data_IF_403513913980
#
_entry.id   IF_403513913980
#
_cell.length_a   1.000
_cell.length_b   1.000
_cell.length_c   1.000
_cell.angle_alpha   90.00
_cell.angle_beta   90.00
_cell.angle_gamma   90.00
#
_symmetry.space_group_name_H-M   'P 1'
#
loop_
_entity.id
_entity.type
_entity.pdbx_description
1 polymer ?
#
# COMPACT_ATOMS: atom_id res chain seq x y z
N UNK A 1 47.62 48.66 -9.24
CA UNK A 1 46.78 47.80 -9.94
C UNK A 1 46.18 46.60 -9.19
N UNK A 2 44.76 46.87 -9.18
CA UNK A 2 43.70 46.04 -8.28
C UNK A 2 43.67 44.02 -8.68
N UNK A 3 43.80 44.47 -10.34
CA UNK A 3 43.51 43.01 -10.98
C UNK A 3 44.79 42.12 -10.56
N UNK A 4 45.63 42.23 -9.84
CA UNK A 4 46.70 41.03 -9.15
C UNK A 4 45.80 40.07 -8.13
N UNK A 5 45.22 41.06 -7.57
CA UNK A 5 44.43 39.98 -6.56
C UNK A 5 43.05 38.99 -7.43
N UNK A 6 42.38 39.74 -8.05
CA UNK A 6 41.86 38.85 -8.80
C UNK A 6 42.46 37.65 -9.45
N UNK A 7 43.44 37.86 -9.76
CA UNK A 7 44.52 36.72 -10.34
C UNK A 7 44.54 35.81 -9.44
N UNK A 8 45.60 36.08 -7.82
CA UNK A 8 45.55 35.10 -7.18
C UNK A 8 44.49 34.99 -6.25
N UNK A 9 43.55 35.39 -6.05
CA UNK A 9 41.84 34.63 -5.62
C UNK A 9 41.37 33.61 -7.10
N UNK A 10 41.26 33.95 -8.10
CA UNK A 10 41.20 32.56 -8.86
C UNK A 10 42.16 31.36 -8.75
N UNK A 11 43.29 31.50 -9.02
CA UNK A 11 44.45 30.34 -8.44
C UNK A 11 43.88 29.57 -7.50
N UNK A 12 43.82 30.14 -5.93
CA UNK A 12 43.64 29.72 -4.92
C UNK A 12 41.91 29.15 -4.46
N UNK A 13 41.30 29.88 -5.28
CA UNK A 13 39.47 29.40 -5.28
C UNK A 13 39.45 28.40 -6.17
N UNK A 14 40.57 28.38 -7.64
CA UNK A 14 40.42 27.33 -8.28
C UNK A 14 41.05 26.10 -7.68
N UNK A 15 42.36 25.74 -7.24
CA UNK A 15 42.99 25.10 -6.47
C UNK A 15 41.65 24.40 -5.22
N UNK A 16 40.93 25.03 -3.95
CA UNK A 16 40.12 24.98 -3.37
C UNK A 16 38.91 24.59 -3.95
N UNK A 17 38.57 24.78 -4.79
CA UNK A 17 37.46 24.34 -6.07
C UNK A 17 37.11 23.05 -6.27
N UNK A 18 38.41 22.63 -6.83
CA UNK A 18 39.21 21.37 -6.99
C UNK A 18 38.99 19.93 -6.04
N UNK A 19 39.59 20.32 -4.55
CA UNK A 19 39.64 19.70 -3.71
C UNK A 19 38.09 19.44 -3.45
N UNK A 20 37.40 20.93 -3.09
CA UNK A 20 35.94 20.21 -2.44
C UNK A 20 35.10 19.79 -3.93
N UNK A 21 35.17 19.67 -4.93
CA UNK A 21 34.33 19.09 -5.92
C UNK A 21 35.28 17.53 -5.86
N UNK A 22 36.24 17.04 -5.44
CA UNK A 22 36.34 15.82 -5.56
C UNK A 22 36.25 15.07 -4.45
N UNK A 23 36.09 15.70 -3.28
CA UNK A 23 35.25 15.25 -1.86
C UNK A 23 34.24 15.17 -2.32
N UNK A 24 33.21 15.85 -2.77
CA UNK A 24 31.74 16.35 -2.91
C UNK A 24 31.67 15.46 -4.40
N UNK A 25 31.84 14.58 -5.02
CA UNK A 25 32.01 13.29 -5.79
C UNK A 25 31.65 11.94 -5.31
N UNK A 26 30.28 11.75 -4.55
CA UNK A 26 30.11 10.78 -4.48
C UNK A 26 28.96 9.85 -5.39
N UNK A 27 28.45 10.65 -6.13
CA UNK A 27 27.11 10.99 -7.28
C UNK A 27 27.29 8.98 -8.16
N UNK A 28 28.31 8.93 -8.43
CA UNK A 28 28.21 7.95 -9.00
C UNK A 28 28.11 6.26 -8.66
N UNK A 29 28.34 6.04 -7.39
CA UNK A 29 27.89 5.55 -6.54
C UNK A 29 26.63 5.42 -6.58
N UNK A 30 25.85 6.32 -6.02
CA UNK A 30 24.28 6.31 -5.32
C UNK A 30 23.34 5.84 -6.79
N UNK A 31 23.33 6.65 -7.93
CA UNK A 31 22.85 6.19 -9.48
C UNK A 31 22.86 4.67 -9.47
N UNK A 32 24.64 3.92 -8.94
CA UNK A 32 23.92 2.06 -8.97
C UNK A 32 23.08 1.54 -7.88
N UNK A 33 23.44 2.27 -6.55
CA UNK A 33 22.80 1.64 -5.67
C UNK A 33 21.13 1.62 -5.83
N UNK A 34 21.09 2.93 -6.64
CA UNK A 34 19.15 3.45 -6.67
C UNK A 34 18.74 2.32 -8.15
N UNK A 35 19.84 1.96 -9.02
CA UNK A 35 19.08 1.14 -10.11
C UNK A 35 19.19 -0.43 -9.36
N UNK A 36 20.10 -0.46 -8.51
CA UNK A 36 20.14 -2.07 -7.82
C UNK A 36 18.89 -1.91 -6.74
N UNK A 37 18.60 -0.79 -6.32
CA UNK A 37 17.40 -0.80 -5.38
C UNK A 37 16.14 -1.07 -6.12
N UNK A 38 15.73 -0.39 -7.22
CA UNK A 38 14.83 -0.69 -8.11
C UNK A 38 14.75 -2.30 -8.35
N UNK A 39 15.74 -2.98 -9.07
CA UNK A 39 15.67 -3.64 -9.48
C UNK A 39 15.81 -5.29 -8.22
N UNK A 40 15.80 -4.95 -7.57
CA UNK A 40 15.75 -5.66 -6.16
C UNK A 40 14.20 -5.44 -5.81
N UNK A 41 13.27 -4.31 -5.97
CA UNK A 41 12.31 -4.29 -5.24
C UNK A 41 11.45 -5.13 -6.68
N UNK A 42 11.49 -4.77 -8.08
CA UNK A 42 10.91 -5.61 -8.90
C UNK A 42 11.36 -6.43 -8.77
N UNK A 43 12.20 -7.78 -8.67
CA UNK A 43 12.51 -8.90 -8.38
C UNK A 43 11.75 -9.93 -7.20
N UNK A 44 11.70 -8.94 -5.83
CA UNK A 44 10.64 -8.60 -4.83
C UNK A 44 9.38 -8.99 -5.03
N UNK A 45 9.17 -8.20 -5.86
CA UNK A 45 7.57 -7.90 -6.37
C UNK A 45 7.14 -9.04 -6.58
N UNK A 46 7.89 -9.46 -8.27
CA UNK A 46 8.10 -10.45 -9.07
C UNK A 46 7.40 -11.84 -7.85
N UNK A 47 8.70 -12.74 -7.22
CA UNK A 47 8.65 -13.05 -6.08
C UNK A 47 7.17 -13.45 -5.38
N UNK A 48 7.27 -12.41 -4.74
CA UNK A 48 5.45 -12.37 -4.26
C UNK A 48 4.31 -12.71 -5.05
N UNK A 49 4.67 -12.47 -6.05
CA UNK A 49 3.41 -12.57 -7.31
C UNK A 49 3.45 -13.95 -7.61
N UNK A 50 4.91 -14.45 -7.64
CA UNK A 50 4.68 -16.20 -7.91
C UNK A 50 4.21 -16.87 -6.86
N UNK A 51 4.57 -16.75 -5.86
CA UNK A 51 4.48 -17.19 -4.38
C UNK A 51 2.87 -17.04 -4.07
N UNK A 52 2.30 -15.68 -4.42
CA UNK A 52 1.32 -15.57 -4.37
C UNK A 52 -0.01 -16.52 -5.38
N UNK A 53 0.45 -16.83 -6.75
CA UNK A 53 0.16 -17.72 -7.68
C UNK A 53 0.38 -18.84 -7.32
N UNK A 54 1.25 -19.42 -7.04
CA UNK A 54 1.14 -21.02 -6.02
C UNK A 54 0.43 -21.07 -5.10
N UNK A 55 0.84 -20.30 -4.05
CA UNK A 55 -0.49 -20.63 -2.63
C UNK A 55 -2.14 -19.86 -3.22
N UNK A 56 -2.52 -19.76 -4.78
CA UNK A 56 -3.77 -19.55 -4.39
C UNK A 56 -4.04 -20.95 -5.72
N UNK A 57 -2.85 -21.55 -6.57
CA UNK A 57 -3.03 -22.77 -7.17
C UNK A 57 -3.44 -23.59 -6.33
N UNK A 58 -3.09 -23.82 -5.13
CA UNK A 58 -2.37 -24.54 -4.08
C UNK A 58 -4.20 -24.68 -3.23
N UNK A 59 -4.16 -23.26 -3.06
CA UNK A 59 -5.89 -23.10 -2.39
C UNK A 59 -6.85 -23.78 -3.46
N UNK A 60 -7.22 -23.03 -4.58
CA UNK A 60 -8.53 -23.87 -5.65
C UNK A 60 -7.75 -25.10 -5.33
N UNK A 61 -6.75 -25.81 -5.57
CA UNK A 61 -7.59 -27.22 -5.46
C UNK A 61 -7.87 -28.38 -4.01
N UNK A 62 -7.10 -27.49 -3.07
CA UNK A 62 -7.83 -27.45 -1.71
C UNK A 62 -9.35 -27.01 -1.93
N UNK A 63 -9.76 -26.27 -2.29
CA UNK A 63 -11.23 -25.71 -2.49
C UNK A 63 -11.84 -26.64 -3.19
N UNK A 64 -11.58 -26.94 -4.46
CA UNK A 64 -11.99 -28.12 -5.15
C UNK A 64 -12.28 -29.61 -4.31
N UNK A 65 -11.08 -29.87 -3.55
CA UNK A 65 -11.66 -30.96 -2.87
C UNK A 65 -12.78 -30.91 -1.85
N UNK A 66 -12.72 -29.68 -0.95
CA UNK A 66 -13.64 -29.15 0.03
C UNK A 66 -14.56 -29.20 -0.49
N UNK A 67 -15.01 -28.96 -1.91
CA UNK A 67 -16.09 -28.58 -2.54
C UNK A 67 -17.08 -30.25 -2.77
N UNK A 68 -16.03 -31.12 -3.29
CA UNK A 68 -16.14 -32.86 -3.54
C UNK A 68 -17.02 -32.87 -2.24
N UNK A 69 -16.25 -32.80 -1.33
CA UNK A 69 -16.28 -33.18 0.20
C UNK A 69 -17.41 -32.54 0.58
N UNK A 70 -18.17 -31.49 0.56
CA UNK A 70 -19.01 -30.72 0.60
C UNK A 70 -20.59 -31.48 0.19
N UNK A 71 -20.15 -31.65 -1.16
CA UNK A 71 -21.53 -32.40 -1.80
C UNK A 71 -21.36 -33.83 -1.51
N UNK A 72 -20.48 -34.45 -1.34
CA UNK A 72 -20.52 -36.19 -0.59
C UNK A 72 -21.37 -36.03 0.55
N UNK A 73 -20.60 -35.48 1.53
CA UNK A 73 -21.51 -35.06 2.78
C UNK A 73 -22.80 -34.81 2.51
N UNK A 74 -23.43 -34.28 1.93
CA UNK A 74 -24.83 -33.67 1.66
C UNK A 74 -25.27 -34.66 0.72
N UNK A 75 -25.05 -35.09 -0.04
CA UNK A 75 -25.22 -36.70 -0.71
C UNK A 75 -25.73 -37.86 0.55
N UNK A 76 -24.48 -38.04 1.08
CA UNK A 76 -24.54 -38.58 2.55
C UNK A 76 -25.72 -38.85 2.92
N UNK A 77 -26.09 -37.49 3.81
CA UNK A 77 -26.99 -36.88 4.31
C UNK A 77 -28.56 -37.31 3.56
N UNK A 78 -28.73 -36.81 2.52
CA UNK A 78 -29.90 -37.19 1.70
C UNK A 78 -30.19 -38.90 1.78
N UNK A 79 -29.07 -39.88 1.34
CA UNK A 79 -29.32 -40.81 1.11
C UNK A 79 -30.02 -42.04 2.58
N UNK A 80 -29.25 -41.40 3.52
CA UNK A 80 -29.56 -41.49 5.08
C UNK A 80 -30.68 -41.07 5.66
N UNK A 81 -30.79 -39.80 5.23
CA UNK A 81 -32.54 -39.67 5.62
C UNK A 81 -33.63 -40.25 4.92
N UNK A 82 -33.14 -40.67 3.70
CA UNK A 82 -34.33 -41.29 2.67
C UNK A 82 -34.64 -42.94 3.66
N UNK A 83 -33.51 -43.68 3.82
CA UNK A 83 -33.07 -45.00 4.43
C UNK A 83 -33.80 -44.98 5.72
N UNK A 84 -33.59 -43.58 6.98
CA UNK A 84 -34.05 -44.03 7.94
C UNK A 84 -35.60 -43.63 7.68
N UNK A 85 -35.95 -43.04 6.84
CA UNK A 85 -37.93 -42.22 6.73
C UNK A 85 -38.41 -42.60 5.27
N UNK A 86 -38.25 -44.25 5.21
CA UNK A 86 -38.88 -44.53 4.23
C UNK A 86 -40.51 -44.23 3.50
N UNK A 87 -41.32 -43.28 4.48
CA UNK A 87 -42.58 -43.11 3.90
C UNK A 87 -42.63 -41.56 3.92
N UNK A 88 -41.17 -40.86 3.61
CA UNK A 88 -41.59 -39.72 3.99
C UNK A 88 -41.34 -39.18 1.94
N UNK A 89 -42.12 -38.96 1.44
CA UNK A 89 -41.95 -38.32 0.23
C UNK A 89 -40.95 -37.58 -0.61
N UNK A 90 -39.79 -37.89 -1.27
CA UNK A 90 -38.85 -37.74 -1.56
C UNK A 90 -38.34 -35.89 -1.70
N UNK A 91 -39.87 -35.42 -2.09
CA UNK A 91 -40.07 -33.48 -1.78
C UNK A 91 -39.99 -33.05 -0.49
N UNK A 92 -40.48 -33.60 0.79
CA UNK A 92 -40.65 -33.28 1.86
C UNK A 92 -38.57 -33.72 2.56
N UNK A 93 -38.08 -34.54 1.91
CA UNK A 93 -36.89 -34.35 2.45
C UNK A 93 -35.76 -33.04 2.17
N UNK A 94 -35.62 -32.10 3.53
CA UNK A 94 -34.78 -31.50 3.00
C UNK A 94 -33.25 -31.24 2.87
N UNK A 95 -32.84 -32.37 2.79
CA UNK A 95 -31.87 -32.66 2.11
C UNK A 95 -31.35 -33.08 0.61
N UNK A 96 -32.49 -33.20 -0.19
CA UNK A 96 -32.67 -33.65 -1.52
C UNK A 96 -32.79 -32.52 -2.70
N UNK A 97 -33.32 -31.23 -1.94
CA UNK A 97 -33.72 -30.15 -2.68
C UNK A 97 -32.40 -28.81 -3.11
N UNK A 98 -31.63 -29.31 -2.11
CA UNK A 98 -30.49 -28.38 -2.36
C UNK A 98 -29.34 -28.90 -3.22
N UNK A 99 -29.44 -30.34 -3.61
CA UNK A 99 -28.78 -31.16 -4.28
C UNK A 99 -29.16 -30.56 -6.05
N UNK A 100 -30.24 -30.53 -5.62
CA UNK A 100 -30.90 -30.56 -6.93
C UNK A 100 -30.87 -29.34 -7.55
N UNK A 101 -31.40 -28.06 -6.51
CA UNK A 101 -30.71 -26.27 -6.91
C UNK A 101 -29.12 -26.31 -7.46
N UNK A 102 -27.98 -27.28 -6.63
CA UNK A 102 -26.59 -27.30 -6.80
C UNK A 102 -26.01 -27.78 -8.26
N UNK A 103 -26.81 -28.84 -8.95
CA UNK A 103 -26.69 -28.71 -9.81
C UNK A 103 -27.25 -28.61 -11.08
N UNK A 104 -28.22 -27.62 -11.27
CA UNK A 104 -28.72 -26.78 -11.46
C UNK A 104 -28.08 -25.40 -12.36
N UNK A 105 -26.90 -25.05 -10.96
CA UNK A 105 -26.12 -23.60 -11.33
C UNK A 105 -24.69 -24.43 -11.97
N UNK A 106 -24.42 -25.49 -13.04
CA UNK A 106 -23.45 -26.02 -13.44
C UNK A 106 -23.30 -24.45 -14.47
N UNK A 107 -23.18 -23.19 -14.15
CA UNK A 107 -22.00 -22.46 -15.09
C UNK A 107 -22.84 -21.89 -16.48
N UNK A 108 -23.75 -20.96 -16.11
CA UNK A 108 -24.14 -20.50 -17.02
C UNK A 108 -23.21 -18.98 -16.60
N UNK A 109 -21.94 -19.25 -17.85
CA UNK A 109 -20.91 -18.11 -17.32
C UNK A 109 -21.52 -16.72 -17.99
N UNK A 110 -22.88 -16.02 -17.68
CA UNK A 110 -23.60 -15.36 -17.88
C UNK A 110 -24.75 -14.62 -16.65
N UNK A 111 -24.50 -15.14 -15.37
CA UNK A 111 -24.92 -14.78 -14.38
C UNK A 111 -24.31 -13.40 -13.78
N UNK A 112 -25.07 -12.29 -13.36
CA UNK A 112 -24.62 -11.47 -13.02
C UNK A 112 -24.18 -11.56 -11.61
N UNK A 113 -22.86 -11.19 -11.72
CA UNK A 113 -22.08 -11.96 -9.96
C UNK A 113 -22.51 -9.96 -9.64
N UNK A 114 -23.14 -10.53 -8.59
CA UNK A 114 -23.65 -9.32 -8.11
C UNK A 114 -22.51 -9.05 -6.83
N UNK A 115 -21.59 -8.31 -7.10
CA UNK A 115 -20.15 -8.17 -6.53
C UNK A 115 -20.60 -7.31 -5.57
N UNK A 116 -19.72 -8.23 -4.24
CA UNK A 116 -19.74 -7.23 -2.72
C UNK A 116 -19.46 -5.69 -3.21
N UNK A 117 -19.95 -4.91 -2.42
CA UNK A 117 -19.62 -3.54 -2.68
C UNK A 117 -17.92 -3.39 -2.11
N UNK A 118 -17.64 -2.75 -3.81
CA UNK A 118 -15.87 -2.08 -3.86
C UNK A 118 -15.96 -0.95 -2.54
N UNK A 119 -15.88 -1.65 -1.64
CA UNK A 119 -14.99 -0.84 -0.36
C UNK A 119 -13.52 -0.77 -0.55
N UNK A 120 -12.91 -1.27 -1.25
CA UNK A 120 -11.63 -0.93 -1.52
C UNK A 120 -11.24 0.17 -2.41
N UNK A 121 -11.06 1.15 -1.30
CA UNK A 121 -10.76 2.84 -1.59
C UNK A 121 -9.70 2.71 -2.46
N UNK A 122 -9.92 3.00 -3.88
CA UNK A 122 -8.74 2.82 -4.48
C UNK A 122 -8.07 4.28 -4.36
N UNK A 123 -7.23 4.68 -3.76
CA UNK A 123 -5.99 6.34 -3.96
C UNK A 123 -6.54 6.61 -2.82
N UNK A 124 -5.48 6.67 -2.06
CA UNK A 124 -5.32 7.69 -0.85
C UNK A 124 -6.52 7.99 -0.17
N UNK A 125 -6.48 7.15 1.01
CA UNK A 125 -7.59 7.12 2.58
C UNK A 125 -6.58 8.21 2.98
N UNK A 126 -6.11 9.61 2.45
CA UNK A 126 -5.56 10.86 3.36
C UNK A 126 -6.46 11.16 4.18
N UNK A 127 -6.23 10.69 5.45
CA UNK A 127 -6.67 11.50 6.48
C UNK A 127 -5.89 12.93 7.06
N UNK A 128 -4.89 13.15 5.86
CA UNK A 128 -4.10 14.28 5.54
C UNK A 128 -4.51 14.86 4.00
N UNK A 129 -5.43 15.80 3.97
CA UNK A 129 -5.46 16.42 3.25
C UNK A 129 -4.89 18.11 3.84
N UNK A 130 -3.23 18.57 2.35
CA UNK A 130 -2.98 18.88 3.16
C UNK A 130 -3.82 20.43 2.63
N UNK A 131 -4.11 21.17 3.89
CA UNK A 131 -5.25 22.86 3.34
C UNK A 131 -3.87 23.50 3.53
N UNK A 132 -3.88 23.72 1.79
CA UNK A 132 -2.65 25.43 1.83
C UNK A 132 -3.61 26.28 2.25
N UNK A 133 -3.02 26.74 3.68
CA UNK A 133 -3.33 28.00 4.40
C UNK A 133 -3.24 29.48 3.42
N UNK A 134 -3.99 30.02 3.60
CA UNK A 134 -4.25 31.45 2.87
C UNK A 134 -3.78 32.72 3.57
N UNK A 135 -2.80 33.05 3.03
CA UNK A 135 -2.53 34.37 3.70
C UNK A 135 -2.91 35.29 3.87
N UNK A 136 -3.89 35.62 5.48
CA UNK A 136 -4.16 36.58 5.76
C UNK A 136 -3.82 38.02 5.75
N UNK A 137 -3.54 38.88 5.18
CA UNK A 137 -2.75 39.99 5.31
C UNK A 137 -3.98 40.91 6.36
N UNK A 138 -3.33 41.31 7.58
CA UNK A 138 -4.31 42.16 8.23
C UNK A 138 -4.09 43.29 8.30
N UNK A 139 -5.09 44.30 8.51
CA UNK A 139 -5.08 45.30 7.86
C UNK A 139 -4.37 46.36 8.85
N UNK A 140 -3.61 47.51 8.72
CA UNK A 140 -2.85 48.23 9.46
C UNK A 140 -4.34 48.84 10.73
N UNK A 141 -3.72 49.33 11.89
CA UNK A 141 -4.52 50.04 13.11
C UNK A 141 -3.49 50.59 14.13
N UNK A 142 -2.33 51.22 14.00
CA UNK A 142 -2.09 52.58 14.75
C UNK A 142 -2.38 52.36 16.03
N UNK A 143 -1.51 52.85 16.81
CA UNK A 143 -1.40 53.41 18.34
C UNK A 143 -0.17 53.10 19.40
N UNK A 144 0.96 54.07 19.39
CA UNK A 144 1.39 54.61 20.68
C UNK A 144 1.49 53.74 22.14
N UNK A 145 2.64 53.58 22.64
CA UNK A 145 3.81 54.69 23.17
C UNK A 145 4.89 54.01 23.76
N UNK A 146 5.80 54.58 24.21
CA UNK A 146 7.18 54.16 24.71
C UNK A 146 7.11 53.75 26.14
N UNK A 147 8.43 52.90 26.59
CA UNK A 147 8.98 52.92 27.60
C UNK A 147 10.28 50.95 28.03
N UNK A 148 10.94 51.33 27.96
CA UNK A 148 11.93 51.77 28.21
C UNK A 148 12.65 50.40 29.47
N UNK A 149 13.77 49.39 29.42
CA UNK A 149 14.47 49.39 30.31
C UNK A 149 14.51 47.80 30.86
N UNK A 150 15.34 46.34 30.83
CA UNK A 150 17.00 46.22 31.24
C UNK A 150 16.88 44.68 30.69
N UNK A 151 18.46 44.54 30.54
CA UNK A 151 18.59 42.85 30.15
C UNK A 151 18.91 41.99 31.64
N UNK A 152 18.29 40.98 31.88
CA UNK A 152 19.09 39.52 32.11
C UNK A 152 19.85 38.37 32.03
N UNK A 153 21.37 38.44 32.03
CA UNK A 153 21.99 37.99 32.49
C UNK A 153 22.00 36.68 32.51
N UNK A 154 22.52 35.53 31.57
CA UNK A 154 23.22 34.45 31.69
C UNK A 154 22.84 33.84 32.86
N UNK A 155 22.79 32.35 33.00
CA UNK A 155 22.81 31.37 34.42
C UNK A 155 23.82 29.99 33.59
N UNK A 156 24.84 29.93 34.15
CA UNK A 156 25.93 28.82 33.33
C UNK A 156 25.42 27.48 34.57
N UNK A 157 25.37 26.42 33.47
CA UNK A 157 24.99 25.03 34.08
C UNK A 157 26.37 24.41 34.44
N UNK A 158 26.00 23.78 35.94
CA UNK A 158 27.03 23.60 36.61
C UNK A 158 27.35 21.91 36.01
#
# INVERSE_FOLDING_TARGET
MPWIYAIVGLLVGAILGIVISRLTTPQYKKQKTLQKDLESAKFALEQQRQELSDHFAQTAEMLDTLGKDYTKLYQHMAKTSTELMPNLPEQDNPFVKKIAEHNVETIDANAEVEHPPKDYVNGATGLLTEEKKEVVEAPEAVGQESVVQEPMTTAKAS
#
